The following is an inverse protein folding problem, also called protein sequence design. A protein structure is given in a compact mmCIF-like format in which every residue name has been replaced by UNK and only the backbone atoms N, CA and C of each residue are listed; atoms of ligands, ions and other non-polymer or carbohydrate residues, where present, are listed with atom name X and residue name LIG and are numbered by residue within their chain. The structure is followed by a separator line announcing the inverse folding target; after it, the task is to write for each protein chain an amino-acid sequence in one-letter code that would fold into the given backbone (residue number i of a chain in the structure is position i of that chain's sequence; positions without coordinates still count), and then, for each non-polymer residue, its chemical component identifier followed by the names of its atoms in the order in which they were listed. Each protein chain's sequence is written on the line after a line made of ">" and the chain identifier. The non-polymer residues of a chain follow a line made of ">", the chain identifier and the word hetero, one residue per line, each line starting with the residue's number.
data_IF_341588991821
#
_entry.id   IF_341588991821
#
_cell.length_a   1.000
_cell.length_b   1.000
_cell.length_c   1.000
_cell.angle_alpha   90.00
_cell.angle_beta   90.00
_cell.angle_gamma   90.00
#
_symmetry.space_group_name_H-M   'P 1'
#
loop_
_entity.id
_entity.type
_entity.pdbx_description
1 polymer ?
#
# COMPACT_ATOMS: atom_id res chain seq x y z
N UNK A 1 -9.09 6.18 19.69
CA UNK A 1 -8.58 7.40 20.01
C UNK A 1 -7.46 7.28 20.21
N UNK A 2 -6.59 6.64 21.23
CA UNK A 2 -5.40 6.76 21.40
C UNK A 2 -4.22 6.10 20.79
N UNK A 3 -4.36 4.99 20.12
CA UNK A 3 -3.41 3.99 19.46
C UNK A 3 -3.13 5.16 18.53
N UNK A 4 -4.11 5.92 17.73
CA UNK A 4 -3.82 7.01 15.75
C UNK A 4 -3.14 8.06 16.73
N UNK A 5 -2.75 7.96 18.14
CA UNK A 5 -2.49 9.79 18.72
C UNK A 5 -0.73 9.24 18.79
N UNK A 6 -0.58 8.09 18.76
CA UNK A 6 0.50 7.48 19.26
C UNK A 6 1.41 6.67 18.33
N UNK A 7 0.54 5.98 17.97
CA UNK A 7 1.16 5.38 16.37
C UNK A 7 2.30 6.05 15.66
N UNK A 8 2.24 7.52 15.27
CA UNK A 8 2.91 8.27 14.21
C UNK A 8 4.57 8.63 14.82
N UNK A 9 4.66 8.42 16.57
CA UNK A 9 5.96 8.06 17.50
C UNK A 9 6.45 6.90 17.43
N UNK A 10 5.98 5.27 17.42
CA UNK A 10 6.29 4.49 17.55
C UNK A 10 6.53 4.16 16.31
N UNK A 11 5.70 4.29 15.17
CA UNK A 11 6.05 3.59 13.57
C UNK A 11 5.39 4.20 12.50
N UNK A 12 6.11 5.25 11.91
CA UNK A 12 5.59 5.64 10.79
C UNK A 12 4.58 5.23 9.97
N UNK A 13 4.96 3.64 9.32
CA UNK A 13 4.58 2.57 9.01
C UNK A 13 3.35 2.13 9.15
N UNK A 14 3.12 1.72 10.71
CA UNK A 14 1.86 1.72 11.74
C UNK A 14 1.41 3.01 11.45
N UNK A 15 1.11 4.10 11.21
CA UNK A 15 0.73 5.13 11.52
C UNK A 15 -0.15 4.97 10.09
N UNK A 16 0.90 4.82 8.87
CA UNK A 16 -0.06 5.20 7.62
C UNK A 16 -1.10 3.72 7.46
N UNK A 17 -0.82 2.62 8.14
CA UNK A 17 -1.84 1.96 7.98
C UNK A 17 -3.45 2.03 9.45
N UNK A 18 -3.18 3.43 9.75
CA UNK A 18 -4.46 3.86 10.44
C UNK A 18 -4.88 4.97 10.05
N UNK A 19 -4.32 5.98 8.84
CA UNK A 19 -4.64 7.19 8.36
C UNK A 19 -4.61 6.95 6.83
N UNK A 20 -5.66 7.78 6.20
CA UNK A 20 -5.23 8.10 4.76
C UNK A 20 -4.18 9.35 4.62
N UNK A 21 -2.80 8.68 4.10
CA UNK A 21 -1.45 9.61 4.15
C UNK A 21 -1.39 10.34 2.46
N UNK A 22 -1.12 11.34 2.66
CA UNK A 22 -0.42 12.38 1.33
C UNK A 22 1.30 12.51 1.69
N UNK A 23 2.05 12.15 0.63
CA UNK A 23 3.15 12.54 0.17
C UNK A 23 3.09 13.50 -0.45
N UNK A 24 3.84 14.89 -0.89
CA UNK A 24 3.94 15.76 -1.49
C UNK A 24 5.16 15.67 -2.93
N UNK A 25 5.02 14.94 -3.86
CA UNK A 25 6.09 14.21 -4.62
C UNK A 25 6.87 15.34 -5.77
N UNK A 26 6.01 16.49 -6.28
CA UNK A 26 6.81 17.28 -7.25
C UNK A 26 6.48 18.97 -6.24
N UNK A 27 7.27 19.71 -7.18
CA UNK A 27 6.66 21.14 -7.16
C UNK A 27 7.46 22.05 -8.55
N UNK A 28 6.41 22.90 -9.31
CA UNK A 28 6.97 23.69 -9.99
C UNK A 28 6.56 24.67 -9.85
N UNK A 29 7.38 25.77 -10.11
CA UNK A 29 7.38 27.26 -10.17
C UNK A 29 8.21 27.96 -11.36
N UNK A 30 8.54 29.04 -11.37
CA UNK A 30 9.05 29.60 -12.21
C UNK A 30 10.66 29.32 -13.05
N UNK A 31 10.68 28.88 -14.32
CA UNK A 31 12.30 28.33 -14.75
C UNK A 31 13.04 29.41 -14.51
N UNK A 32 12.90 30.65 -13.98
CA UNK A 32 13.91 31.34 -14.14
C UNK A 32 14.13 32.15 -12.44
N UNK A 33 15.48 32.15 -12.05
CA UNK A 33 15.91 32.83 -10.60
C UNK A 33 15.37 33.97 -10.15
N UNK A 34 14.53 35.36 -11.28
CA UNK A 34 14.39 36.55 -11.17
C UNK A 34 12.71 36.47 -11.69
N UNK A 35 11.88 35.80 -11.98
CA UNK A 35 11.03 36.08 -12.38
C UNK A 35 10.05 35.18 -12.17
N UNK A 36 8.69 36.02 -11.48
CA UNK A 36 7.55 34.93 -10.78
C UNK A 36 6.73 34.41 -11.34
N UNK A 37 6.22 33.67 -11.01
CA UNK A 37 5.74 32.51 -12.22
C UNK A 37 4.58 33.03 -12.32
N UNK A 38 3.88 32.77 -13.86
CA UNK A 38 2.43 32.69 -13.63
C UNK A 38 1.36 31.57 -13.07
N UNK A 39 1.66 30.45 -13.03
CA UNK A 39 1.25 29.05 -12.74
C UNK A 39 2.16 28.27 -11.11
N UNK A 40 1.94 28.11 -10.55
CA UNK A 40 2.43 27.26 -9.89
C UNK A 40 2.07 25.90 -9.12
N UNK A 41 2.45 24.57 -9.40
CA UNK A 41 1.56 24.01 -8.34
C UNK A 41 2.78 22.91 -7.66
N UNK A 42 1.77 22.27 -6.88
CA UNK A 42 2.33 21.19 -6.14
C UNK A 42 1.81 19.54 -6.45
N UNK A 43 2.44 18.64 -6.44
CA UNK A 43 1.79 17.76 -6.49
C UNK A 43 1.39 16.70 -5.48
N UNK A 44 0.50 16.20 -5.18
CA UNK A 44 0.50 15.16 -3.86
C UNK A 44 0.28 13.46 -4.21
N UNK A 45 0.45 12.86 -3.94
CA UNK A 45 0.11 11.30 -3.94
C UNK A 45 -0.60 10.57 -3.03
N UNK A 46 -1.87 10.62 -2.63
CA UNK A 46 -2.77 9.94 -1.61
C UNK A 46 -2.43 8.71 -1.72
N UNK A 47 -2.66 7.93 -0.65
CA UNK A 47 -2.90 6.51 -0.02
C UNK A 47 -3.60 6.58 0.71
N UNK A 48 -5.25 6.03 0.22
CA UNK A 48 -6.25 5.99 0.98
C UNK A 48 -6.15 4.22 2.31
N UNK A 49 -6.96 4.45 3.26
CA UNK A 49 -7.74 3.57 3.93
C UNK A 49 -8.56 2.97 3.61
N UNK A 50 -8.76 1.49 4.06
CA UNK A 50 -10.45 1.32 3.55
C UNK A 50 -11.52 1.64 3.52
N UNK A 51 -11.20 2.19 5.15
CA UNK A 51 -12.55 2.56 5.52
C UNK A 51 -13.23 4.13 5.56
N UNK A 52 -12.11 4.74 4.51
CA UNK A 52 -12.84 6.37 3.81
C UNK A 52 -12.55 6.21 2.35
N UNK A 53 -13.77 6.58 1.85
CA UNK A 53 -13.87 6.48 1.02
C UNK A 53 -13.43 7.49 0.16
N UNK A 54 -12.60 7.19 -1.22
CA UNK A 54 -11.55 7.78 -1.98
C UNK A 54 -12.38 9.02 -2.15
N UNK A 55 -13.79 9.56 -3.00
CA UNK A 55 -14.08 10.86 -3.00
C UNK A 55 -14.25 11.76 -2.11
N UNK A 56 -14.78 11.13 -0.85
CA UNK A 56 -14.77 11.98 0.33
C UNK A 56 -13.26 12.78 0.96
N UNK A 57 -12.12 11.75 0.74
CA UNK A 57 -10.81 11.90 1.18
C UNK A 57 -10.55 13.70 0.06
N UNK A 58 -10.53 13.25 -1.24
CA UNK A 58 -10.47 14.48 -2.00
C UNK A 58 -11.44 15.62 -2.05
N UNK A 59 -12.41 15.46 -2.03
CA UNK A 59 -13.48 16.26 -1.21
C UNK A 59 -12.46 17.37 -0.44
N UNK A 60 -12.57 16.59 0.69
CA UNK A 60 -11.58 17.00 2.39
C UNK A 60 -10.86 18.04 1.59
N UNK A 61 -9.33 17.43 0.76
CA UNK A 61 -8.33 18.48 0.14
C UNK A 61 -8.35 19.30 -0.14
N UNK A 62 -9.62 19.38 -1.22
CA UNK A 62 -10.33 20.28 -2.20
C UNK A 62 -10.85 21.94 -1.33
N UNK A 63 -11.41 21.23 -0.49
CA UNK A 63 -12.15 22.07 0.43
C UNK A 63 -10.76 22.54 1.09
N UNK A 64 -10.19 22.03 1.23
CA UNK A 64 -8.79 22.85 2.16
C UNK A 64 -7.99 23.49 1.60
N UNK A 65 -7.83 23.59 0.30
CA UNK A 65 -7.27 24.28 -0.74
C UNK A 65 -7.77 24.94 -0.74
N UNK A 66 -9.13 25.28 -0.94
CA UNK A 66 -9.76 26.40 -1.32
C UNK A 66 -9.94 27.64 -0.56
N UNK A 67 -9.25 27.16 0.51
CA UNK A 67 -9.31 28.18 2.09
C UNK A 67 -8.02 28.84 2.07
N UNK A 68 -7.14 28.63 0.98
CA UNK A 68 -5.93 29.42 0.52
C UNK A 68 -5.62 29.84 -0.92
N UNK A 69 -7.03 29.97 -1.76
CA UNK A 69 -7.25 30.38 -3.15
C UNK A 69 -6.40 29.27 -3.61
N UNK A 70 -6.81 28.12 -3.66
CA UNK A 70 -5.42 26.90 -4.28
C UNK A 70 -6.91 26.06 -4.92
N UNK A 71 -6.59 25.91 -6.19
CA UNK A 71 -7.03 24.86 -6.85
C UNK A 71 -6.59 23.57 -7.15
N UNK A 72 -7.72 22.41 -7.50
CA UNK A 72 -7.28 21.10 -7.30
C UNK A 72 -7.32 20.35 -8.57
N UNK A 73 -6.72 19.78 -8.96
CA UNK A 73 -6.87 18.84 -10.17
C UNK A 73 -6.33 17.40 -9.36
N UNK A 74 -7.69 16.53 -9.84
CA UNK A 74 -7.44 14.93 -10.00
C UNK A 74 -6.24 14.35 -11.18
N UNK A 75 -5.29 14.32 -11.53
CA UNK A 75 -4.34 13.76 -12.28
C UNK A 75 -5.00 12.23 -12.29
N UNK A 76 -4.73 11.67 -11.48
CA UNK A 76 -5.17 10.15 -11.54
C UNK A 76 -5.88 9.88 -10.31
N UNK A 77 -6.48 8.81 -10.42
CA UNK A 77 -7.90 8.22 -9.43
C UNK A 77 -8.04 6.90 -9.52
N UNK A 78 -7.40 5.79 -8.62
CA UNK A 78 -7.99 4.22 -8.84
C UNK A 78 -8.65 4.26 -7.26
N UNK A 79 -9.72 3.10 -7.76
CA UNK A 79 -10.44 2.86 -6.71
C UNK A 79 -9.94 1.70 -5.84
N UNK A 80 -9.93 1.68 -4.48
CA UNK A 80 -9.46 0.33 -3.80
C UNK A 80 -9.72 -1.08 -4.46
N UNK A 81 -8.94 -1.91 -3.97
CA UNK A 81 -9.98 -3.58 -4.12
C UNK A 81 -10.53 -3.40 -2.71
N UNK A 82 -11.58 -4.47 -3.10
CA UNK A 82 -12.35 -5.31 -2.32
C UNK A 82 -11.44 -5.62 -0.48
N UNK A 83 -11.41 -5.50 0.19
CA UNK A 83 -11.35 -6.31 1.50
C UNK A 83 -11.37 -7.23 1.79
N UNK A 84 -10.31 -8.43 1.51
CA UNK A 84 -10.47 -9.39 1.78
C UNK A 84 -11.09 -10.00 3.11
N UNK A 85 -11.87 -11.13 3.14
CA UNK A 85 -12.45 -11.38 4.19
C UNK A 85 -11.31 -12.86 4.54
N UNK A 86 -10.86 -12.40 5.74
CA UNK A 86 -9.60 -13.42 6.66
C UNK A 86 -10.37 -14.86 6.74
N UNK A 87 -11.78 -14.31 7.13
CA UNK A 87 -12.94 -15.95 7.88
C UNK A 87 -12.95 -16.92 6.49
N UNK A 88 -12.86 -16.30 4.87
CA UNK A 88 -12.99 -17.27 4.16
C UNK A 88 -12.11 -18.37 3.64
N UNK A 89 -12.48 -19.20 2.87
CA UNK A 89 -11.80 -20.36 2.75
C UNK A 89 -10.28 -19.80 1.57
N UNK A 90 -10.26 -19.14 1.06
CA UNK A 90 -9.26 -18.16 0.33
C UNK A 90 -7.92 -17.91 1.44
N UNK A 91 -8.36 -17.05 2.12
CA UNK A 91 -7.63 -17.03 3.04
C UNK A 91 -6.80 -18.24 4.36
N UNK A 92 -7.88 -18.98 4.52
CA UNK A 92 -7.45 -20.52 4.76
C UNK A 92 -6.16 -20.95 4.14
N UNK A 93 -6.69 -21.19 2.99
CA UNK A 93 -6.06 -22.09 1.96
C UNK A 93 -4.15 -21.51 1.47
N UNK A 94 -4.62 -20.01 2.33
CA UNK A 94 -2.92 -19.24 2.23
C UNK A 94 -2.31 -19.74 3.61
N UNK A 95 -3.07 -19.74 4.29
CA UNK A 95 -2.84 -19.77 5.51
C UNK A 95 -2.10 -21.48 5.71
N UNK A 96 -3.09 -22.06 5.54
CA UNK A 96 -2.66 -23.82 5.68
C UNK A 96 -1.16 -24.04 4.96
N UNK A 97 -1.13 -23.78 3.62
CA UNK A 97 0.35 -23.67 2.82
C UNK A 97 1.41 -22.51 3.89
N UNK A 98 1.09 -21.82 4.09
CA UNK A 98 2.20 -21.35 4.83
C UNK A 98 2.78 -21.78 6.18
N UNK A 99 2.05 -22.94 6.62
CA UNK A 99 2.11 -23.45 7.93
C UNK A 99 2.91 -24.78 7.28
N UNK A 100 2.76 -24.98 6.23
CA UNK A 100 3.25 -26.73 5.73
C UNK A 100 4.65 -26.26 5.22
N UNK A 101 4.76 -25.10 4.16
CA UNK A 101 5.66 -24.53 3.53
C UNK A 101 7.18 -24.16 5.02
N UNK A 102 6.65 -23.26 5.86
CA UNK A 102 7.06 -22.43 6.40
C UNK A 102 6.79 -22.86 8.72
N UNK A 103 6.96 -23.69 8.27
CA UNK A 103 6.58 -24.19 9.87
C UNK A 103 7.07 -23.40 10.86
N UNK A 104 5.90 -23.45 11.60
CA UNK A 104 6.60 -22.10 13.17
C UNK A 104 6.09 -20.77 12.77
N UNK A 105 5.88 -20.30 11.50
CA UNK A 105 5.37 -19.26 11.35
C UNK A 105 4.01 -19.14 11.31
N UNK A 106 3.76 -17.56 12.29
CA UNK A 106 2.93 -17.37 12.62
C UNK A 106 2.24 -16.42 11.52
N UNK A 107 0.90 -16.76 11.27
CA UNK A 107 0.30 -15.69 10.28
C UNK A 107 -0.96 -15.23 10.69
N UNK A 108 -1.02 -13.61 10.24
CA UNK A 108 -1.73 -12.55 10.44
C UNK A 108 -2.12 -11.67 9.07
N UNK A 109 -3.55 -11.21 9.27
CA UNK A 109 -4.14 -10.52 8.05
C UNK A 109 -3.78 -8.98 8.66
N UNK A 110 -3.39 -8.34 7.82
CA UNK A 110 -2.94 -7.16 7.91
C UNK A 110 -2.70 -6.06 6.81
N UNK A 111 -3.29 -4.65 6.80
CA UNK A 111 -3.64 -3.52 5.70
C UNK A 111 -2.42 -3.40 4.93
N UNK A 112 -2.77 -4.00 4.06
CA UNK A 112 -1.29 -3.10 2.69
C UNK A 112 -1.42 -2.25 2.74
N UNK A 113 -0.22 -1.14 2.40
CA UNK A 113 -0.18 -0.08 2.22
C UNK A 113 0.47 0.62 0.63
N UNK A 114 1.12 -0.81 0.00
CA UNK A 114 0.99 -0.56 -1.55
C UNK A 114 0.35 -0.87 -2.37
N UNK A 115 0.04 -0.40 -3.47
CA UNK A 115 -0.58 -0.58 -4.12
C UNK A 115 -0.34 -1.96 -5.10
N UNK A 116 -1.40 -2.93 -5.57
CA UNK A 116 -0.38 -4.21 -6.40
C UNK A 116 -1.58 -4.27 -7.46
N UNK A 117 -1.16 -5.97 -8.57
CA UNK A 117 -2.20 -6.10 -9.63
C UNK A 117 -2.67 -6.52 -8.70
N UNK A 118 -3.52 -6.76 -7.28
CA UNK A 118 -4.82 -7.01 -7.40
C UNK A 118 -5.98 -5.97 -7.80
N UNK A 119 -5.54 -4.78 -7.92
CA UNK A 119 -6.90 -4.14 -8.56
C UNK A 119 -7.39 -4.00 -9.72
N UNK A 120 -6.56 -4.94 -10.83
CA UNK A 120 -6.88 -5.33 -12.01
C UNK A 120 -7.73 -6.58 -11.85
N UNK A 121 -8.24 -7.15 -10.74
CA UNK A 121 -8.99 -8.66 -10.73
C UNK A 121 -9.78 -8.49 -9.47
N UNK A 122 -10.20 -7.17 -9.18
CA UNK A 122 -11.52 -6.80 -8.06
C UNK A 122 -12.44 -7.18 -8.96
N UNK A 123 -12.75 -7.15 -10.41
CA UNK A 123 -14.42 -6.88 -10.96
C UNK A 123 -14.34 -8.62 -11.38
N UNK A 124 -13.46 -9.54 -10.81
CA UNK A 124 -13.99 -11.55 -10.88
C UNK A 124 -12.96 -12.29 -9.93
N UNK A 125 -12.58 -11.35 -8.89
CA UNK A 125 -12.58 -12.14 -7.42
C UNK A 125 -12.65 -11.04 -6.44
N UNK A 126 -13.18 -11.47 -5.81
CA UNK A 126 -13.83 -10.42 -4.34
C UNK A 126 -12.53 -10.73 -3.23
N UNK A 127 -11.63 -11.94 -3.35
CA UNK A 127 -10.71 -12.26 -2.81
C UNK A 127 -9.17 -12.46 -2.84
N UNK A 128 -8.94 -11.19 -3.48
CA UNK A 128 -8.12 -10.97 -3.73
C UNK A 128 -6.55 -10.92 -3.01
N UNK A 129 -5.70 -12.26 -2.53
CA UNK A 129 -4.92 -12.07 -1.21
C UNK A 129 -3.54 -11.52 -2.12
N UNK A 130 -2.94 -10.50 -1.18
CA UNK A 130 -1.47 -10.03 -1.42
C UNK A 130 -0.47 -10.58 -0.68
N UNK A 131 0.34 -11.26 -1.20
CA UNK A 131 0.75 -12.48 -0.38
C UNK A 131 2.03 -12.47 -1.18
N UNK A 132 3.47 -12.25 -0.72
CA UNK A 132 4.39 -12.98 -1.08
C UNK A 132 5.42 -13.92 -0.39
N UNK A 133 5.30 -15.09 -0.80
CA UNK A 133 5.89 -16.14 0.14
C UNK A 133 7.57 -16.39 0.15
N UNK A 134 8.31 -15.85 0.22
CA UNK A 134 9.16 -14.82 0.79
C UNK A 134 9.79 -14.12 1.74
N UNK A 135 11.02 -15.24 2.44
CA UNK A 135 11.46 -14.62 3.55
C UNK A 135 12.14 -13.34 3.55
N UNK A 136 12.32 -12.82 4.32
CA UNK A 136 12.90 -11.25 3.84
C UNK A 136 13.25 -10.75 5.25
N UNK A 137 14.49 -10.12 5.82
CA UNK A 137 14.78 -9.57 6.72
C UNK A 137 14.69 -8.43 7.10
N UNK A 138 14.58 -7.95 8.25
CA UNK A 138 13.75 -6.19 7.91
C UNK A 138 14.89 -5.26 6.90
N UNK A 139 16.68 -5.63 6.93
CA UNK A 139 17.50 -4.72 5.91
C UNK A 139 16.79 -4.78 4.75
N UNK A 140 16.60 -6.09 4.19
CA UNK A 140 16.02 -6.81 3.08
C UNK A 140 14.59 -5.63 2.61
N UNK A 141 13.16 -5.68 3.53
CA UNK A 141 12.43 -4.87 3.43
C UNK A 141 12.35 -3.54 3.55
N UNK A 142 13.36 -2.70 4.10
CA UNK A 142 13.81 -1.47 4.31
C UNK A 142 14.66 -0.75 3.06
N UNK A 143 14.99 -2.20 2.02
CA UNK A 143 15.83 -1.71 0.69
C UNK A 143 14.62 -1.85 -0.49
N UNK A 144 13.66 -1.90 -0.31
CA UNK A 144 12.33 -2.02 -0.99
C UNK A 144 12.68 -0.93 -2.05
N UNK A 145 12.64 -0.60 -3.15
CA UNK A 145 12.25 0.60 -3.66
C UNK A 145 13.61 1.42 -3.64
N UNK A 146 14.74 0.86 -2.97
CA UNK A 146 15.95 1.86 -2.80
C UNK A 146 17.09 1.38 -3.20
N UNK A 147 18.45 1.63 -2.39
CA UNK A 147 19.84 1.51 -2.67
C UNK A 147 20.17 -0.06 -2.58
N UNK A 148 20.45 -0.46 -3.46
CA UNK A 148 20.95 -2.38 -3.19
C UNK A 148 19.85 -2.90 -2.61
N UNK A 149 18.42 -2.81 -2.99
CA UNK A 149 17.86 -3.40 -2.55
C UNK A 149 18.17 -5.48 -3.67
N UNK A 150 18.31 -6.30 -2.59
CA UNK A 150 18.06 -7.45 -2.38
C UNK A 150 17.25 -8.48 -2.13
N UNK A 151 17.33 -9.87 -2.33
CA UNK A 151 16.59 -10.81 -1.72
C UNK A 151 17.85 -11.78 -1.69
N UNK A 152 17.71 -13.06 -0.24
CA UNK A 152 18.25 -14.01 -0.52
C UNK A 152 18.01 -15.17 -1.61
N UNK A 153 18.76 -16.07 -1.99
CA UNK A 153 18.73 -16.98 -3.04
C UNK A 153 17.82 -17.74 -2.50
N UNK A 154 18.13 -18.27 -1.39
CA UNK A 154 17.69 -19.16 -0.18
C UNK A 154 16.26 -18.55 0.12
N UNK A 155 15.83 -17.83 -0.37
CA UNK A 155 14.22 -17.66 -0.36
C UNK A 155 13.64 -18.73 -1.21
N UNK A 156 14.16 -18.17 -2.50
CA UNK A 156 13.29 -18.47 -3.60
C UNK A 156 12.70 -19.76 -4.20
N UNK A 157 13.18 -20.92 -3.87
CA UNK A 157 12.72 -22.54 -3.33
C UNK A 157 11.41 -22.73 -2.98
N UNK A 158 11.74 -21.96 -1.61
CA UNK A 158 10.35 -22.24 -0.50
C UNK A 158 9.29 -21.35 -1.31
N UNK A 159 9.28 -20.29 -1.83
CA UNK A 159 8.16 -19.55 -2.61
C UNK A 159 8.23 -20.16 -3.97
N UNK A 160 8.81 -20.96 -5.14
CA UNK A 160 8.16 -22.01 -5.71
C UNK A 160 7.43 -23.18 -4.84
N UNK A 161 7.90 -23.79 -3.83
CA UNK A 161 7.36 -25.02 -3.44
C UNK A 161 5.82 -24.42 -3.17
N UNK A 162 5.74 -23.01 -2.38
CA UNK A 162 4.78 -22.47 -2.06
C UNK A 162 3.62 -22.43 -3.25
N UNK A 163 4.38 -22.08 -4.40
CA UNK A 163 3.43 -21.54 -5.41
C UNK A 163 2.91 -22.85 -6.23
N UNK A 164 3.76 -24.14 -6.51
CA UNK A 164 3.40 -25.26 -6.80
C UNK A 164 2.03 -25.90 -5.95
N UNK A 165 2.19 -25.71 -4.53
CA UNK A 165 1.52 -26.63 -3.99
C UNK A 165 -0.06 -25.36 -4.40
N UNK A 166 -0.06 -24.28 -3.92
CA UNK A 166 -1.38 -23.31 -3.97
C UNK A 166 -2.03 -23.84 -5.64
N UNK A 167 -0.94 -23.86 -6.37
CA UNK A 167 -1.62 -24.31 -7.77
C UNK A 167 -2.64 -25.81 -8.24
N UNK A 168 -1.99 -26.62 -7.00
CA UNK A 168 -2.41 -27.62 -7.26
C UNK A 168 -3.25 -28.11 -6.36
N UNK A 169 -3.99 -27.44 -5.82
CA UNK A 169 -4.62 -27.21 -4.70
C UNK A 169 -5.99 -26.40 -4.99
N UNK A 170 -6.26 -25.98 -5.71
CA UNK A 170 -6.60 -24.61 -6.55
C UNK A 170 -7.94 -25.51 -6.97
#
# INVERSE_FOLDING_TARGET
>A
PLLKKLMPSISPAGAAMLHTTIAFTMAKGADGLNVLPQEAYVTGNLRFIPHQPTDESIELISEKAKQYDLETEVIYKDYPCPVVNYAEDAFRKVEETIHEIYPGIGVSPYVMTGGTDAKYYKDICDNCIRFAPLYINKQQYESIHGLNENISIGALPMGVDFYKKIIKES
#
